data_IF_119530419828
#
_entry.id   IF_119530419828
#
_cell.length_a   1.000
_cell.length_b   1.000
_cell.length_c   1.000
_cell.angle_alpha   90.00
_cell.angle_beta   90.00
_cell.angle_gamma   90.00
#
_symmetry.space_group_name_H-M   'P 1'
#
loop_
_entity.id
_entity.type
_entity.pdbx_description
1 polymer ?
#
# COMPACT_ATOMS: atom_id res chain seq x y z
N UNK A 1 34.36 -9.92 7.69
CA UNK A 1 33.46 -8.81 8.41
C UNK A 1 31.99 -8.89 8.42
N UNK A 2 31.20 -10.03 9.29
CA UNK A 2 30.11 -9.73 9.29
C UNK A 2 29.44 -8.59 9.85
N UNK A 3 28.90 -7.78 9.41
CA UNK A 3 28.09 -6.48 9.83
C UNK A 3 27.03 -7.14 10.00
N UNK A 4 26.71 -7.25 11.80
CA UNK A 4 25.29 -7.81 12.22
C UNK A 4 23.88 -6.58 12.09
N UNK A 5 22.89 -7.24 11.15
CA UNK A 5 22.08 -6.56 10.68
C UNK A 5 21.05 -6.38 11.71
N UNK A 6 21.00 -4.79 11.98
CA UNK A 6 19.87 -4.95 12.99
C UNK A 6 18.29 -4.65 12.24
N UNK A 7 17.66 -5.43 12.49
CA UNK A 7 16.20 -5.58 11.53
C UNK A 7 15.10 -5.35 12.06
N UNK A 8 15.00 -4.99 13.62
CA UNK A 8 14.31 -4.11 14.09
C UNK A 8 15.33 -3.20 15.98
N UNK A 9 14.64 -2.20 15.78
CA UNK A 9 15.18 -1.35 17.21
C UNK A 9 13.78 -0.91 17.82
N UNK A 10 13.89 -1.46 19.23
CA UNK A 10 12.98 -0.88 20.10
C UNK A 10 13.24 0.50 20.98
N UNK A 11 13.02 1.58 20.78
CA UNK A 11 12.89 2.81 21.63
C UNK A 11 12.46 2.79 22.85
N UNK A 12 12.69 2.62 23.86
CA UNK A 12 12.77 2.88 25.25
C UNK A 12 12.47 5.06 25.62
N UNK A 13 11.65 5.39 25.11
CA UNK A 13 11.99 6.98 26.31
C UNK A 13 11.89 6.72 27.30
N UNK A 14 12.85 7.21 28.06
CA UNK A 14 13.32 7.51 29.19
C UNK A 14 12.67 8.79 29.92
N UNK A 15 12.87 10.12 29.35
CA UNK A 15 12.77 11.10 30.03
C UNK A 15 11.68 11.54 28.38
N UNK A 16 10.98 12.83 29.16
CA UNK A 16 9.44 13.23 28.47
C UNK A 16 10.46 14.67 27.92
N UNK A 17 10.55 14.50 26.53
CA UNK A 17 11.12 15.34 25.80
C UNK A 17 10.24 15.49 24.57
N UNK A 18 8.85 15.77 25.42
CA UNK A 18 7.73 16.18 24.54
C UNK A 18 7.34 16.94 23.31
N UNK A 19 8.52 17.44 22.68
CA UNK A 19 8.21 18.37 22.14
C UNK A 19 9.47 17.87 20.49
N UNK A 20 10.54 17.44 20.90
CA UNK A 20 12.14 17.39 20.12
C UNK A 20 11.56 15.94 19.24
N UNK A 21 11.04 14.99 20.55
CA UNK A 21 11.16 12.91 19.71
C UNK A 21 9.99 13.04 18.70
N UNK A 22 9.20 13.92 18.92
CA UNK A 22 8.01 13.55 17.75
C UNK A 22 8.46 13.61 16.24
N UNK A 23 9.40 14.03 16.14
CA UNK A 23 9.99 14.03 14.42
C UNK A 23 11.49 13.82 14.17
N UNK A 24 12.29 14.58 14.72
CA UNK A 24 13.80 14.27 14.65
C UNK A 24 13.84 12.63 15.00
N UNK A 25 13.64 12.00 15.99
CA UNK A 25 13.66 10.91 16.25
C UNK A 25 13.54 9.77 15.24
N UNK A 26 12.13 9.64 14.93
CA UNK A 26 11.77 8.94 13.80
C UNK A 26 12.43 9.18 12.76
N UNK A 27 12.54 10.45 12.19
CA UNK A 27 13.38 11.16 10.96
C UNK A 27 14.73 10.57 10.80
N UNK A 28 15.48 10.35 12.23
CA UNK A 28 17.15 10.10 12.09
C UNK A 28 16.85 8.56 12.30
N UNK A 29 15.87 7.55 12.99
CA UNK A 29 16.25 6.30 13.03
C UNK A 29 15.78 5.97 11.57
N UNK A 30 14.75 6.62 10.72
CA UNK A 30 14.06 5.92 9.54
C UNK A 30 15.67 6.33 8.72
N UNK A 31 16.27 7.20 9.05
CA UNK A 31 17.67 7.68 8.33
C UNK A 31 18.67 6.49 8.51
N UNK A 32 18.97 6.18 9.26
CA UNK A 32 19.46 4.70 9.73
C UNK A 32 19.06 3.30 9.45
N UNK A 33 17.46 3.45 8.96
CA UNK A 33 17.33 2.09 8.69
C UNK A 33 17.75 2.06 7.31
N UNK A 34 18.54 1.34 7.14
CA UNK A 34 19.87 0.75 5.92
C UNK A 34 18.69 0.96 4.46
N UNK A 35 19.12 1.80 3.59
CA UNK A 35 18.67 2.01 2.35
C UNK A 35 18.93 0.74 1.33
N UNK A 36 18.71 -0.58 2.07
CA UNK A 36 19.60 -1.58 1.53
C UNK A 36 18.25 -1.80 -0.34
N UNK A 37 19.49 -1.58 -1.03
CA UNK A 37 18.97 -1.97 -2.15
C UNK A 37 17.80 -3.51 -2.69
N UNK A 38 17.61 -4.01 -0.83
CA UNK A 38 16.76 -5.36 -0.54
C UNK A 38 15.43 -4.45 -1.14
N UNK A 39 14.80 -3.05 -0.85
CA UNK A 39 13.39 -2.96 -0.06
C UNK A 39 12.89 -2.52 -1.46
N UNK A 40 12.00 -3.55 -2.07
CA UNK A 40 11.06 -3.21 -3.05
C UNK A 40 9.92 -2.42 -3.03
N UNK A 41 8.93 -1.69 -4.08
CA UNK A 41 7.84 -1.29 -3.51
C UNK A 41 7.08 -2.71 -3.64
N UNK A 42 7.36 -3.58 -3.87
CA UNK A 42 6.80 -4.80 -3.34
C UNK A 42 6.62 -5.33 -2.41
N UNK A 43 7.57 -5.17 -1.57
CA UNK A 43 8.46 -5.82 -0.76
C UNK A 43 7.66 -4.92 0.59
N UNK A 44 7.66 -4.01 1.12
CA UNK A 44 6.56 -3.39 1.40
C UNK A 44 5.19 -2.89 1.21
N UNK A 45 4.91 -3.05 0.09
CA UNK A 45 3.41 -3.55 -0.22
C UNK A 45 2.97 -4.91 0.90
N UNK A 46 3.54 -5.56 0.39
CA UNK A 46 3.21 -7.01 0.86
C UNK A 46 3.57 -7.15 2.49
N UNK A 47 4.15 -6.51 3.16
CA UNK A 47 4.13 -6.18 4.68
C UNK A 47 3.47 -4.73 5.09
N UNK A 48 2.61 -4.49 4.60
CA UNK A 48 1.50 -3.40 5.02
C UNK A 48 2.08 -2.15 5.12
N UNK A 49 3.65 -1.80 5.06
CA UNK A 49 4.47 -0.31 5.39
C UNK A 49 3.58 1.03 3.96
N UNK A 50 2.70 1.73 4.39
CA UNK A 50 2.90 2.51 3.86
C UNK A 50 3.63 3.71 3.91
N UNK A 51 4.13 3.77 5.22
CA UNK A 51 4.91 5.08 5.19
C UNK A 51 6.38 4.73 4.29
N UNK A 52 6.58 3.56 4.52
CA UNK A 52 7.66 2.72 3.55
C UNK A 52 7.82 3.60 2.17
N UNK A 53 6.65 2.89 1.42
CA UNK A 53 6.12 2.86 -0.26
C UNK A 53 6.10 4.07 -0.43
N UNK A 54 5.37 5.37 0.29
CA UNK A 54 5.66 6.51 -0.12
C UNK A 54 7.20 7.00 -0.11
N UNK A 55 7.97 6.64 1.02
CA UNK A 55 9.23 7.12 0.87
C UNK A 55 10.26 6.59 0.03
N UNK A 56 9.22 5.02 -0.49
CA UNK A 56 9.75 4.65 -1.76
C UNK A 56 9.99 4.88 -3.10
N UNK A 57 8.29 5.26 -3.53
CA UNK A 57 7.77 6.24 -4.39
C UNK A 57 8.70 7.56 -4.52
N UNK A 58 9.06 8.28 -3.96
CA UNK A 58 9.61 9.79 -3.58
C UNK A 58 10.94 9.96 -4.51
N UNK A 59 11.50 8.39 -4.63
CA UNK A 59 12.84 8.18 -4.84
C UNK A 59 12.38 7.21 -6.23
N UNK A 60 11.69 7.44 -6.98
CA UNK A 60 11.37 6.72 -7.76
C UNK A 60 11.48 5.39 -8.25
N UNK A 61 11.50 4.85 -7.16
CA UNK A 61 12.15 3.30 -7.18
C UNK A 61 10.86 2.22 -8.46
N UNK A 62 11.76 1.75 -9.22
CA UNK A 62 11.22 0.74 -10.24
C UNK A 62 10.50 -0.33 -9.59
N UNK A 63 9.04 -0.39 -10.29
CA UNK A 63 8.28 -2.09 -9.99
C UNK A 63 8.03 -2.32 -11.22
N UNK A 64 8.40 -3.80 -11.59
CA UNK A 64 8.37 -4.84 -12.31
C UNK A 64 6.26 -4.43 -13.20
N UNK A 65 6.02 -4.79 -13.98
CA UNK A 65 4.81 -5.10 -13.75
C UNK A 65 4.13 -6.32 -13.01
N UNK A 66 5.26 -7.48 -13.33
CA UNK A 66 4.78 -8.31 -12.22
C UNK A 66 4.91 -8.35 -11.07
N UNK A 67 5.32 -7.37 -10.45
CA UNK A 67 5.76 -7.24 -9.47
C UNK A 67 4.73 -6.31 -8.53
N UNK A 68 4.03 -5.37 -9.17
CA UNK A 68 2.69 -4.65 -9.25
C UNK A 68 1.33 -5.57 -9.10
N UNK A 69 1.05 -6.29 -10.10
CA UNK A 69 0.25 -7.32 -10.37
C UNK A 69 0.04 -7.88 -8.60
N UNK A 70 1.73 -8.63 -8.46
CA UNK A 70 1.76 -9.62 -7.32
C UNK A 70 1.70 -8.25 -6.01
N UNK A 71 1.90 -7.02 -5.89
CA UNK A 71 1.99 -6.28 -4.57
C UNK A 71 0.13 -5.80 -4.55
N UNK A 72 -0.45 -5.41 -5.64
CA UNK A 72 -1.57 -5.15 -5.57
C UNK A 72 -2.45 -6.56 -5.12
N UNK A 73 -2.85 -7.72 -5.70
CA UNK A 73 -3.01 -8.92 -5.25
C UNK A 73 -2.79 -9.14 -3.45
N UNK A 74 -1.50 -9.38 -2.67
CA UNK A 74 -1.46 -9.02 -1.41
C UNK A 74 -1.67 -7.94 -1.01
N UNK A 75 -2.22 -6.45 -1.30
CA UNK A 75 -2.43 -5.68 -0.61
C UNK A 75 -4.21 -5.82 -0.35
N UNK A 76 -4.65 -6.37 -1.96
CA UNK A 76 -6.01 -7.20 -2.14
C UNK A 76 -6.67 -7.91 -0.86
N UNK A 77 -5.51 -8.84 -1.04
CA UNK A 77 -5.86 -10.32 -0.24
C UNK A 77 -5.88 -9.79 1.46
N UNK A 78 -4.96 -8.53 2.09
CA UNK A 78 -4.87 -8.32 3.44
C UNK A 78 -6.01 -7.55 3.80
N UNK A 79 -6.39 -6.61 2.74
CA UNK A 79 -7.24 -5.75 3.03
C UNK A 79 -7.08 -4.41 3.63
N UNK A 80 -5.35 -4.24 2.92
CA UNK A 80 -5.03 -2.45 2.36
C UNK A 80 -5.36 -2.13 1.84
N UNK A 81 -6.33 -1.46 1.91
CA UNK A 81 -7.19 -0.20 0.87
C UNK A 81 -5.96 0.74 0.83
N UNK A 82 -5.40 1.46 1.71
CA UNK A 82 -4.71 2.62 1.25
C UNK A 82 -3.01 2.38 0.54
N UNK A 83 -2.71 0.68 0.76
CA UNK A 83 -1.49 0.42 -0.25
C UNK A 83 -2.01 0.14 -1.57
N UNK A 84 -3.68 -0.19 -1.62
CA UNK A 84 -3.74 -0.16 -3.23
C UNK A 84 -4.01 0.82 -3.71
N UNK A 85 -4.60 1.83 -2.91
CA UNK A 85 -5.02 3.29 -3.39
C UNK A 85 -3.58 3.81 -3.74
N UNK A 86 -2.52 3.68 -3.10
CA UNK A 86 -1.04 4.15 -3.03
C UNK A 86 -0.34 3.76 -4.66
N UNK A 87 -0.98 2.38 -4.81
CA UNK A 87 -0.34 1.69 -5.67
C UNK A 87 -1.04 1.90 -7.07
N UNK A 88 -2.17 2.51 -6.83
CA UNK A 88 -2.87 2.80 -8.42
C UNK A 88 -2.37 4.29 -8.79
N UNK A 89 -2.25 4.98 -7.88
CA UNK A 89 -1.70 6.71 -7.79
C UNK A 89 0.00 6.40 -8.37
N UNK A 90 0.44 5.22 -7.84
CA UNK A 90 2.14 5.40 -8.79
C UNK A 90 2.06 4.75 -9.67
N UNK A 91 1.14 4.20 -10.43
CA UNK A 91 0.82 3.83 -11.82
C UNK A 91 -0.29 3.60 -12.38
N UNK A 92 -0.96 5.20 -12.80
CA UNK A 92 -2.17 5.14 -13.11
C UNK A 92 -2.27 4.61 -14.43
N UNK A 93 -1.49 4.32 -15.19
CA UNK A 93 -1.46 3.92 -16.46
C UNK A 93 -1.67 2.13 -16.73
N UNK A 94 -1.65 1.31 -15.18
CA UNK A 94 -1.49 0.10 -15.22
C UNK A 94 -2.99 -0.50 -14.83
N UNK A 95 -3.50 -1.38 -15.86
CA UNK A 95 -4.49 -2.03 -15.87
C UNK A 95 -4.44 -3.03 -14.52
N UNK A 96 -5.39 -2.57 -13.46
CA UNK A 96 -5.86 -3.47 -12.45
C UNK A 96 -6.30 -5.27 -12.72
N UNK A 97 -6.07 -6.54 -12.32
CA UNK A 97 -6.58 -7.70 -13.17
C UNK A 97 -7.69 -8.01 -12.04
N UNK A 98 -8.18 -8.46 -12.58
CA UNK A 98 -9.36 -9.22 -12.14
C UNK A 98 -9.03 -10.18 -10.83
N UNK A 99 -8.19 -10.77 -11.12
CA UNK A 99 -7.27 -11.22 -9.67
C UNK A 99 -7.19 -10.94 -8.41
N UNK A 100 -7.03 -9.57 -8.38
CA UNK A 100 -7.10 -8.58 -7.36
C UNK A 100 -8.35 -8.33 -7.10
N UNK A 101 -9.29 -8.38 -7.47
CA UNK A 101 -10.79 -8.14 -6.87
C UNK A 101 -10.94 -9.39 -6.07
N UNK A 102 -10.89 -10.34 -7.37
CA UNK A 102 -11.21 -12.07 -6.73
C UNK A 102 -10.86 -12.23 -5.31
N UNK A 103 -9.11 -12.03 -4.87
CA UNK A 103 -8.60 -12.42 -4.20
C UNK A 103 -9.28 -10.98 -2.58
N UNK A 104 -9.61 -9.84 -2.94
CA UNK A 104 -10.18 -8.98 -2.31
C UNK A 104 -11.87 -9.65 -1.96
N UNK A 105 -12.37 -10.33 -2.79
CA UNK A 105 -13.77 -10.82 -2.72
C UNK A 105 -13.88 -11.98 -2.01
N UNK A 106 -12.89 -13.00 -1.84
CA UNK A 106 -12.77 -14.25 -1.32
C UNK A 106 -12.28 -14.09 0.09
N UNK A 107 -11.49 -13.16 0.45
CA UNK A 107 -11.20 -12.77 1.31
C UNK A 107 -12.18 -11.62 2.81
N UNK A 108 -13.70 -11.21 1.85
CA UNK A 108 -14.64 -10.75 2.83
C UNK A 108 -13.76 -9.23 2.69
N UNK A 109 -13.19 -8.87 1.82
CA UNK A 109 -12.58 -6.88 2.24
C UNK A 109 -13.11 -6.56 1.35
N UNK A 110 -14.19 -6.11 1.84
CA UNK A 110 -15.29 -5.31 0.78
C UNK A 110 -15.18 -3.68 0.75
N UNK A 111 -14.09 -3.35 1.52
CA UNK A 111 -14.01 -1.98 1.22
C UNK A 111 -12.97 -1.73 0.16
N UNK A 112 -12.07 -2.58 0.13
CA UNK A 112 -11.42 -2.86 -1.20
C UNK A 112 -11.72 -3.29 -2.24
N UNK A 113 -13.03 -4.38 -2.48
CA UNK A 113 -13.57 -4.50 -3.24
C UNK A 113 -14.46 -3.29 -4.26
N UNK A 114 -14.79 -2.18 -3.09
CA UNK A 114 -15.87 -1.32 -3.67
C UNK A 114 -15.10 -0.36 -4.00
N UNK A 115 -14.14 0.09 -3.37
CA UNK A 115 -12.88 0.85 -4.37
C UNK A 115 -12.40 0.49 -5.45
N UNK A 116 -12.19 -0.71 -5.59
CA UNK A 116 -11.62 -1.36 -6.61
C UNK A 116 -12.90 -1.29 -8.16
N UNK A 117 -14.21 -1.68 -7.89
CA UNK A 117 -15.12 -1.54 -8.57
C UNK A 117 -15.23 0.40 -9.12
N UNK A 118 -15.42 1.05 -8.40
CA UNK A 118 -15.61 2.33 -8.63
C UNK A 118 -14.09 3.02 -9.24
N UNK A 119 -12.73 2.08 -9.25
CA UNK A 119 -11.96 2.93 -9.57
C UNK A 119 -11.57 2.20 -11.19
N UNK A 120 -12.68 0.95 -11.12
CA UNK A 120 -11.82 0.22 -12.90
C UNK A 120 -12.65 0.76 -13.94
N UNK A 121 -13.67 1.81 -13.30
CA UNK A 121 -14.81 2.06 -14.76
C UNK A 121 -14.79 3.39 -15.10
N UNK A 122 -13.95 3.57 -16.09
CA UNK A 122 -14.47 4.48 -17.65
C UNK A 122 -15.87 4.11 -17.89
N UNK A 123 -16.90 3.99 -17.48
CA UNK A 123 -18.59 4.30 -18.21
C UNK A 123 -19.86 3.89 -17.07
N UNK A 124 -20.57 4.36 -16.70
CA UNK A 124 -21.75 4.24 -16.51
C UNK A 124 -22.26 3.30 -17.40
N UNK A 125 -22.30 2.03 -16.74
CA UNK A 125 -23.03 1.08 -17.53
C UNK A 125 -24.69 1.38 -17.81
N UNK A 126 -25.11 0.75 -18.76
CA UNK A 126 -26.70 1.98 -18.92
C UNK A 126 -27.61 1.61 -17.41
N UNK A 127 -28.00 2.71 -17.18
CA UNK A 127 -29.78 2.42 -16.47
C UNK A 127 -29.90 0.51 -15.94
N UNK A 128 -29.86 0.63 -15.14
CA UNK A 128 -30.23 0.23 -14.08
C UNK A 128 -31.17 0.83 -13.53
N UNK A 129 -32.22 1.12 -14.34
CA UNK A 129 -33.52 2.06 -13.86
C UNK A 129 -34.64 0.74 -12.58
N UNK A 130 -34.18 0.89 -11.29
CA UNK A 130 -34.71 0.51 -10.33
C UNK A 130 -36.10 1.58 -10.94
N UNK A 131 -37.30 0.60 -11.20
CA UNK A 131 -38.38 0.80 -11.43
C UNK A 131 -38.93 0.68 -9.93
N UNK A 132 -38.92 2.16 -9.57
CA UNK A 132 -39.47 1.49 -8.16
C UNK A 132 -41.17 1.87 -8.72
N UNK A 133 -41.82 0.53 -8.35
CA UNK A 133 -42.98 0.65 -8.02
C UNK A 133 -43.81 1.47 -7.75
N UNK A 134 -43.89 2.53 -7.24
CA UNK A 134 -44.61 3.31 -6.60
C UNK A 134 -46.06 3.51 -7.62
N UNK A 135 -47.13 3.03 -6.70
CA UNK A 135 -48.53 2.97 -6.57
C UNK A 135 -49.35 3.79 -7.44
#
# INVERSE_FOLDING_TARGET
>A
MTMERMTSVEVVVRDQVGAIASGLVPEVIESFLDCSTRWTIQKAACSGYLSLLKRLGERNADISDHGFDWSMRIAATEGHLGIVQWLTAYRPKMKISARVMDAAALRGHLEVVKWLHENRAPTPGPGVVILKKSS
#
